data_IF_952965343060
#
_entry.id   IF_952965343060
#
_cell.length_a   1.000
_cell.length_b   1.000
_cell.length_c   1.000
_cell.angle_alpha   90.00
_cell.angle_beta   90.00
_cell.angle_gamma   90.00
#
_symmetry.space_group_name_H-M   'P 1'
#
loop_
_entity.id
_entity.type
_entity.pdbx_description
1 polymer ?
#
# COMPACT_ATOMS: atom_id res chain seq x y z
N UNK A 1 -3.52 12.12 1.04
CA UNK A 1 -3.07 11.48 2.32
C UNK A 1 -1.95 10.91 2.31
N UNK A 2 -0.82 11.28 3.16
CA UNK A 2 0.83 11.17 3.42
C UNK A 2 0.60 10.00 4.55
N UNK A 3 1.53 9.12 4.54
CA UNK A 3 1.95 8.02 5.39
C UNK A 3 3.41 7.54 5.13
N UNK A 4 3.33 7.13 6.94
CA UNK A 4 5.07 6.58 6.84
C UNK A 4 4.72 4.90 7.36
N UNK A 5 5.34 3.90 6.53
CA UNK A 5 4.50 2.40 6.77
C UNK A 5 5.73 1.71 6.68
N UNK A 6 5.74 0.24 7.21
CA UNK A 6 7.02 -0.29 7.42
C UNK A 6 7.71 -0.53 6.17
N UNK A 7 8.53 -1.44 5.49
CA UNK A 7 9.10 -1.79 4.27
C UNK A 7 8.68 -2.89 4.33
N UNK A 8 7.74 -3.07 3.20
CA UNK A 8 7.42 -4.78 2.68
C UNK A 8 8.48 -5.73 3.00
N UNK A 9 8.34 -6.80 3.49
CA UNK A 9 9.48 -8.04 3.61
C UNK A 9 9.43 -8.19 1.78
N UNK A 10 10.55 -8.99 1.72
CA UNK A 10 11.16 -9.54 0.44
C UNK A 10 10.42 -10.47 -0.49
N UNK A 11 10.75 -10.38 -1.51
CA UNK A 11 9.36 -11.45 -2.56
C UNK A 11 9.30 -12.20 -1.87
N UNK A 12 10.49 -13.17 -1.72
CA UNK A 12 11.14 -14.29 -1.11
C UNK A 12 10.51 -14.88 0.44
N UNK A 13 9.90 -14.02 0.77
CA UNK A 13 9.17 -14.24 2.03
C UNK A 13 7.30 -13.58 2.37
N UNK A 14 6.90 -12.94 1.00
CA UNK A 14 5.69 -12.52 0.98
C UNK A 14 4.55 -13.93 1.18
N UNK A 15 4.63 -14.62 0.51
CA UNK A 15 3.89 -15.99 0.11
C UNK A 15 4.59 -17.20 0.12
N UNK A 16 3.98 -18.03 0.58
CA UNK A 16 4.23 -19.55 0.83
C UNK A 16 3.28 -20.60 -0.31
N UNK A 17 3.76 -21.73 -0.31
CA UNK A 17 3.34 -22.45 -1.10
C UNK A 17 2.69 -23.66 -0.24
N UNK A 18 1.02 -23.81 0.02
CA UNK A 18 0.78 -24.70 0.83
C UNK A 18 0.04 -25.77 -0.07
N UNK A 19 -0.10 -26.76 0.12
CA UNK A 19 -0.89 -27.94 -0.63
C UNK A 19 -0.83 -27.63 -1.86
N UNK A 20 -0.24 -27.14 -2.40
CA UNK A 20 0.38 -26.71 -4.20
C UNK A 20 -0.28 -25.59 -4.54
N UNK A 21 -1.01 -24.59 -3.01
CA UNK A 21 -1.17 -23.04 -3.54
C UNK A 21 -1.23 -22.47 -2.96
N UNK A 22 -0.46 -20.96 -3.71
CA UNK A 22 0.13 -19.84 -3.39
C UNK A 22 -0.99 -19.14 -2.55
N UNK A 23 -0.03 -18.92 -1.00
CA UNK A 23 -1.14 -18.11 -0.02
C UNK A 23 0.00 -17.22 0.52
N UNK A 24 -0.75 -16.37 1.79
CA UNK A 24 0.45 -14.91 1.99
C UNK A 24 0.84 -16.07 3.50
N UNK A 25 1.80 -15.61 3.14
CA UNK A 25 2.50 -16.25 4.15
C UNK A 25 2.19 -15.49 5.84
N UNK A 26 3.35 -16.31 6.91
CA UNK A 26 2.66 -15.39 7.96
C UNK A 26 3.48 -13.99 8.69
N UNK A 27 4.58 -14.36 7.64
CA UNK A 27 5.31 -12.42 7.31
C UNK A 27 4.16 -11.47 6.70
N UNK A 28 4.01 -12.57 5.62
CA UNK A 28 3.22 -11.09 4.69
C UNK A 28 1.82 -10.80 5.56
N UNK A 29 1.26 -11.66 6.57
CA UNK A 29 0.22 -11.60 7.33
C UNK A 29 0.18 -10.35 7.70
N UNK A 30 1.54 -10.54 8.80
CA UNK A 30 1.64 -9.98 9.69
C UNK A 30 2.29 -8.44 9.46
N UNK A 31 2.46 -8.55 7.89
CA UNK A 31 2.97 -6.88 7.62
C UNK A 31 1.24 -5.88 7.20
N UNK A 32 0.82 -6.87 6.75
CA UNK A 32 -0.72 -6.11 6.13
C UNK A 32 -1.46 -5.52 7.16
N UNK A 33 -1.44 -6.38 8.60
CA UNK A 33 -2.28 -5.65 9.47
C UNK A 33 -1.27 -4.97 10.35
N UNK A 34 -0.07 -4.97 10.25
CA UNK A 34 0.54 -3.79 10.64
C UNK A 34 0.42 -2.18 9.98
N UNK A 35 0.34 -2.55 8.56
CA UNK A 35 -0.47 -1.46 7.93
C UNK A 35 -1.47 -0.84 8.04
N UNK A 36 -2.41 -2.11 8.34
CA UNK A 36 -3.78 -1.86 8.38
C UNK A 36 -4.10 -0.59 9.62
N UNK A 37 -3.45 -1.13 10.79
CA UNK A 37 -3.05 -0.64 12.08
C UNK A 37 -2.67 1.11 11.65
N UNK A 38 -1.73 1.09 11.13
CA UNK A 38 -1.10 2.63 11.05
C UNK A 38 -1.85 3.46 9.89
N UNK A 39 -2.87 2.89 8.84
CA UNK A 39 -3.14 3.59 8.47
C UNK A 39 -4.96 3.91 8.84
N UNK A 40 -5.44 2.95 9.51
CA UNK A 40 -6.46 3.32 10.56
C UNK A 40 -6.16 4.66 11.74
N UNK A 41 -5.06 4.19 12.67
CA UNK A 41 -4.51 5.43 13.25
C UNK A 41 -4.42 6.68 12.99
N UNK A 42 -3.88 7.08 11.95
CA UNK A 42 -3.70 7.79 10.83
C UNK A 42 -4.77 8.58 10.34
N UNK A 43 -6.07 7.88 10.39
CA UNK A 43 -7.31 8.19 9.67
C UNK A 43 -8.23 8.56 10.87
N UNK A 44 -7.74 7.96 11.78
CA UNK A 44 -8.88 8.38 13.21
C UNK A 44 -8.02 9.83 13.72
N UNK A 45 -7.39 10.14 13.69
CA UNK A 45 -6.74 11.51 13.93
C UNK A 45 -6.92 12.70 12.67
N UNK A 46 -7.18 12.43 11.81
CA UNK A 46 -7.00 13.39 10.59
C UNK A 46 -8.42 14.15 10.42
N UNK A 47 -8.42 15.81 10.51
CA UNK A 47 -9.11 16.25 10.31
C UNK A 47 -10.20 16.42 8.78
N UNK A 48 -9.26 15.40 7.81
CA UNK A 48 -9.91 15.20 6.82
C UNK A 48 -10.90 14.15 6.38
N UNK A 49 -10.51 13.04 7.40
CA UNK A 49 -10.83 11.86 7.31
C UNK A 49 -12.48 11.66 6.32
N UNK A 50 -12.93 12.63 6.44
CA UNK A 50 -14.68 12.57 5.77
C UNK A 50 -14.56 12.44 4.17
N UNK A 51 -13.69 13.61 3.78
CA UNK A 51 -13.50 13.95 2.66
C UNK A 51 -12.67 13.05 1.80
N UNK A 52 -11.97 12.67 3.20
CA UNK A 52 -10.71 11.79 2.45
C UNK A 52 -11.98 10.78 1.80
N UNK A 53 -12.17 9.95 2.36
CA UNK A 53 -12.97 8.73 2.25
C UNK A 53 -14.15 8.47 1.38
N UNK A 54 -14.70 9.70 1.59
CA UNK A 54 -15.84 9.82 0.43
C UNK A 54 -14.60 10.08 -1.06
N UNK A 55 -13.61 10.60 -1.11
CA UNK A 55 -12.93 11.20 -2.49
C UNK A 55 -12.58 9.55 -2.93
N UNK A 56 -11.68 8.92 -1.85
CA UNK A 56 -11.48 7.56 -2.24
C UNK A 56 -12.44 6.89 -3.18
N UNK A 57 -13.32 6.62 -2.89
CA UNK A 57 -14.66 6.03 -3.53
C UNK A 57 -15.10 6.49 -4.83
N UNK A 58 -14.67 8.02 -5.03
CA UNK A 58 -15.22 8.73 -6.06
C UNK A 58 -14.28 8.42 -7.36
N UNK A 59 -12.77 8.53 -6.98
CA UNK A 59 -12.27 9.14 -7.84
C UNK A 59 -11.44 8.15 -8.03
N UNK A 60 -10.42 7.77 -9.03
CA UNK A 60 -9.37 7.18 -9.90
C UNK A 60 -7.95 7.80 -8.69
N UNK A 61 -7.28 6.95 -8.47
CA UNK A 61 -6.37 7.41 -7.52
C UNK A 61 -4.62 7.65 -8.12
N UNK A 62 -3.90 8.04 -7.46
CA UNK A 62 -2.65 7.94 -7.89
C UNK A 62 -2.07 7.60 -6.67
N UNK A 63 -0.96 6.47 -6.42
CA UNK A 63 -0.20 6.56 -5.41
C UNK A 63 1.27 6.68 -6.03
N UNK A 64 2.02 7.10 -4.65
CA UNK A 64 3.36 7.41 -4.72
C UNK A 64 4.15 6.85 -3.86
N UNK A 65 5.14 5.82 -3.68
CA UNK A 65 5.91 4.96 -2.82
C UNK A 65 7.34 5.39 -2.79
N UNK A 66 8.21 5.69 -2.25
CA UNK A 66 9.28 5.91 -1.78
C UNK A 66 9.99 4.56 -0.59
N UNK A 67 10.58 4.00 -1.31
CA UNK A 67 11.00 2.46 -0.10
C UNK A 67 12.41 3.23 -0.06
N UNK A 68 13.01 3.32 1.79
CA UNK A 68 14.03 3.88 2.17
C UNK A 68 14.49 2.08 2.79
N UNK A 69 15.63 1.71 2.02
CA UNK A 69 15.79 0.48 2.16
C UNK A 69 17.64 0.34 3.36
N UNK A 70 17.83 -0.28 3.80
CA UNK A 70 19.09 -0.36 4.86
C UNK A 70 19.94 -0.54 3.60
N UNK A 71 20.22 -1.06 2.84
CA UNK A 71 21.36 -0.95 1.55
C UNK A 71 20.67 -0.84 0.49
N UNK A 72 21.37 -0.37 -0.49
CA UNK A 72 21.23 -0.45 -2.12
C UNK A 72 20.95 -2.06 -2.78
N UNK A 73 21.12 -3.17 -1.80
CA UNK A 73 21.39 -4.27 -2.55
C UNK A 73 20.16 -4.62 -2.25
N UNK A 74 20.24 -5.82 -3.60
CA UNK A 74 19.15 -7.20 -3.76
C UNK A 74 17.70 -6.91 -3.83
N UNK A 75 17.51 -5.17 -3.49
CA UNK A 75 15.98 -5.24 -3.42
C UNK A 75 15.60 -4.46 -5.01
N UNK A 76 15.00 -5.02 -5.86
CA UNK A 76 13.78 -4.47 -6.97
C UNK A 76 13.02 -3.24 -6.04
N UNK A 77 13.10 -2.50 -6.88
CA UNK A 77 11.90 -1.35 -6.87
C UNK A 77 10.82 -1.73 -6.78
N UNK A 78 10.48 -2.78 -7.35
CA UNK A 78 8.73 -3.08 -7.30
C UNK A 78 8.61 -4.65 -6.74
N UNK A 79 9.93 -4.92 -5.71
CA UNK A 79 9.74 -6.53 -5.34
C UNK A 79 8.45 -6.19 -3.87
N UNK A 80 8.40 -4.99 -3.62
CA UNK A 80 7.52 -5.14 -2.63
C UNK A 80 5.86 -4.50 -2.41
N UNK A 81 5.75 -3.93 -4.20
CA UNK A 81 4.96 -3.19 -4.75
C UNK A 81 3.25 -3.55 -4.77
N UNK A 82 3.34 -4.67 -4.81
CA UNK A 82 1.96 -5.83 -4.73
C UNK A 82 1.62 -6.23 -3.55
N UNK A 83 2.15 -6.16 -2.40
CA UNK A 83 2.04 -6.53 -1.01
C UNK A 83 1.43 -5.38 -0.16
N UNK A 84 2.23 -4.44 -0.75
CA UNK A 84 2.12 -3.03 0.22
C UNK A 84 0.62 -1.95 -0.24
N UNK A 85 0.28 -2.74 -2.01
CA UNK A 85 -0.96 -1.69 -2.33
C UNK A 85 -2.02 -2.44 -1.77
N UNK A 86 -1.93 -4.26 -1.70
CA UNK A 86 -2.71 -4.69 -1.22
C UNK A 86 -3.11 -4.09 0.25
N UNK A 87 -1.96 -4.52 1.03
CA UNK A 87 -2.14 -4.07 2.77
C UNK A 87 -2.93 -2.70 2.33
N UNK A 88 -2.36 -1.44 1.78
CA UNK A 88 -3.12 -0.24 1.86
C UNK A 88 -4.65 0.00 1.08
N UNK A 89 -5.34 -0.84 0.05
CA UNK A 89 -6.42 -1.14 -0.13
C UNK A 89 -7.20 -1.45 0.35
N UNK A 90 -6.57 -2.36 1.01
CA UNK A 90 -7.40 -3.59 2.05
C UNK A 90 -8.13 -3.00 3.36
N UNK A 91 -7.15 -2.10 4.12
CA UNK A 91 -7.21 -1.11 4.98
C UNK A 91 -8.29 -0.35 4.68
N UNK A 92 -8.32 0.15 3.62
CA UNK A 92 -9.23 1.54 2.80
C UNK A 92 -10.21 1.00 2.59
N UNK A 93 -10.54 -0.56 2.29
CA UNK A 93 -12.15 -1.23 1.66
C UNK A 93 -12.10 -0.75 0.25
N UNK A 94 -10.74 -0.49 -0.60
CA UNK A 94 -11.01 -0.52 -1.98
C UNK A 94 -10.39 -1.63 -2.69
N UNK A 95 -10.62 -1.57 -3.70
CA UNK A 95 -10.35 -2.81 -5.04
C UNK A 95 -9.08 -1.51 -5.36
N UNK A 96 -7.71 -2.67 -5.70
CA UNK A 96 -6.20 -1.96 -6.27
C UNK A 96 -6.76 -1.39 -7.54
N UNK A 97 -7.55 -1.97 -8.27
CA UNK A 97 -8.33 -1.81 -9.81
C UNK A 97 -8.43 -0.12 -9.77
N UNK A 98 -8.62 0.59 -8.27
CA UNK A 98 -8.77 2.18 -8.79
C UNK A 98 -7.62 3.19 -8.86
N UNK A 99 -6.17 2.10 -8.48
CA UNK A 99 -5.36 3.19 -8.15
C UNK A 99 -4.69 3.07 -10.06
N UNK A 100 -4.98 4.53 -10.60
CA UNK A 100 -4.61 4.67 -11.50
C UNK A 100 -3.32 4.99 -12.58
N UNK A 101 -2.57 5.09 -11.64
CA UNK A 101 -1.37 5.74 -11.33
C UNK A 101 -0.35 5.41 -10.47
N UNK A 102 0.86 4.68 -10.41
CA UNK A 102 1.90 5.04 -9.26
C UNK A 102 2.95 5.05 -9.99
N UNK A 103 3.46 5.65 -8.72
CA UNK A 103 5.10 6.43 -8.64
C UNK A 103 5.67 5.72 -7.94
N UNK A 104 6.96 5.19 -8.31
CA UNK A 104 8.10 4.65 -7.30
C UNK A 104 9.38 4.86 -7.25
N UNK A 105 10.03 4.79 -6.13
CA UNK A 105 11.28 5.01 -5.56
C UNK A 105 11.73 4.33 -4.93
N UNK A 106 13.13 4.33 -5.12
CA UNK A 106 14.13 3.79 -4.43
C UNK A 106 15.24 4.50 -3.79
N UNK A 107 15.80 4.19 -2.20
CA UNK A 107 16.55 5.19 -1.71
C UNK A 107 16.90 4.27 -0.22
N UNK A 108 18.02 4.81 0.35
CA UNK A 108 18.38 4.48 1.27
C UNK A 108 18.86 5.27 2.72
N UNK A 109 18.10 4.14 3.79
CA UNK A 109 18.65 4.94 5.21
C UNK A 109 18.39 3.87 5.98
N UNK A 110 20.55 3.69 6.54
CA UNK A 110 20.07 2.32 7.14
C UNK A 110 19.80 2.26 8.29
N UNK A 111 19.49 3.72 9.06
CA UNK A 111 18.92 4.22 10.47
C UNK A 111 17.61 3.92 10.68
N UNK A 112 16.75 4.00 9.23
CA UNK A 112 15.13 4.48 9.22
C UNK A 112 14.75 3.79 8.30
N UNK A 113 14.88 2.26 7.88
CA UNK A 113 14.45 1.89 6.92
C UNK A 113 12.34 2.14 6.95
N UNK A 114 11.94 2.12 5.79
CA UNK A 114 10.82 2.89 5.80
C UNK A 114 10.03 2.93 4.66
N UNK A 115 8.52 2.98 4.06
CA UNK A 115 7.95 3.20 3.04
C UNK A 115 7.04 4.74 3.30
N UNK A 116 7.77 5.62 2.79
CA UNK A 116 6.75 6.75 2.27
C UNK A 116 5.59 6.68 1.47
N UNK A 117 4.48 6.32 1.93
CA UNK A 117 3.52 6.92 0.67
C UNK A 117 2.44 7.97 0.70
N UNK A 118 2.61 8.05 -0.29
CA UNK A 118 1.34 9.63 -0.62
C UNK A 118 0.32 9.22 -1.70
N UNK A 119 -1.23 8.97 -0.83
CA UNK A 119 -2.26 8.54 -1.91
C UNK A 119 -3.18 9.88 -2.14
N UNK A 120 -3.19 10.00 -3.39
CA UNK A 120 -4.03 11.17 -3.62
C UNK A 120 -5.20 10.68 -4.69
N UNK A 121 -6.38 11.43 -4.98
CA UNK A 121 -7.42 11.45 -5.61
C UNK A 121 -6.77 11.98 -7.24
N UNK A 122 -6.91 11.76 -8.27
CA UNK A 122 -6.88 11.83 -9.65
C UNK A 122 -8.16 12.74 -9.74
N UNK A 123 -8.36 13.60 -11.12
CA UNK A 123 -9.94 13.97 -11.66
C UNK A 123 -10.58 13.13 -12.25
N UNK A 124 -10.07 11.99 -12.52
CA UNK A 124 -10.71 10.82 -13.16
C UNK A 124 -11.86 10.44 -12.19
N UNK A 125 -13.58 10.45 -12.39
CA UNK A 125 -14.38 9.70 -11.81
C UNK A 125 -14.39 7.99 -12.21
N UNK A 126 -14.32 7.72 -11.03
CA UNK A 126 -15.23 6.26 -11.20
C UNK A 126 -16.49 5.98 -11.60
N UNK A 127 -16.85 5.38 -12.68
CA UNK A 127 -18.04 5.17 -12.68
C UNK A 127 -19.02 4.15 -11.67
N UNK A 128 -19.81 4.60 -11.31
CA UNK A 128 -20.77 4.25 -10.27
C UNK A 128 -20.54 2.03 -10.30
N UNK A 129 -20.11 1.41 -9.37
CA UNK A 129 -20.61 0.09 -9.40
C UNK A 129 -22.07 -0.32 -10.15
N UNK A 130 -21.62 -0.78 -11.40
CA UNK A 130 -23.12 -1.82 -11.99
C UNK A 130 -23.08 -3.04 -11.62
N UNK A 131 -24.05 -3.43 -10.63
CA UNK A 131 -24.25 -4.88 -10.26
C UNK A 131 -24.81 -5.52 -11.14
N UNK A 132 -23.78 -6.48 -12.06
CA UNK A 132 -24.12 -7.58 -13.15
C UNK A 132 -24.92 -8.77 -12.19
#
# INVERSE_FOLDING_TARGET
MELILPVPPSINHQYATVKGRRVLSSTGRTYKAGVAQQILAALAVSPSRTMFVKNVRRYALSLSLTFYFTSRLRRDIDGGLKIAQDAMCDALGINDNRILEIHLYKSTDSNNPRMACTLSTTSVLIPPLVRK
#
